data_IF_499800738837
#
_entry.id   IF_499800738837
#
_cell.length_a   1.000
_cell.length_b   1.000
_cell.length_c   1.000
_cell.angle_alpha   90.00
_cell.angle_beta   90.00
_cell.angle_gamma   90.00
#
_symmetry.space_group_name_H-M   'P 1'
#
loop_
_entity.id
_entity.type
_entity.pdbx_description
1 polymer ?
#
# COMPACT_ATOMS: atom_id res chain seq x y z
N UNK A 1 -24.77 -6.06 2.91
CA UNK A 1 -24.42 -5.40 1.80
C UNK A 1 -22.79 -5.74 1.64
N UNK A 2 -22.00 -6.74 1.31
CA UNK A 2 -20.66 -6.92 1.20
C UNK A 2 -20.39 -5.52 0.11
N UNK A 3 -19.28 -4.87 0.12
CA UNK A 3 -18.81 -3.71 -0.28
C UNK A 3 -17.64 -4.44 -0.68
N UNK A 4 -17.48 -4.99 -2.15
CA UNK A 4 -16.46 -5.15 -2.80
C UNK A 4 -16.14 -4.31 -4.36
N UNK A 5 -14.90 -3.63 -3.82
CA UNK A 5 -14.38 -2.42 -5.08
C UNK A 5 -13.28 -3.06 -5.98
N UNK A 6 -13.37 -2.96 -7.16
CA UNK A 6 -12.53 -3.26 -7.89
C UNK A 6 -11.26 -1.96 -8.30
N UNK A 7 -9.86 -1.90 -7.92
CA UNK A 7 -9.25 -1.15 -7.68
C UNK A 7 -7.87 -1.48 -8.66
N UNK A 8 -7.02 -0.85 -9.51
CA UNK A 8 -5.96 -0.37 -10.74
C UNK A 8 -4.99 -0.28 -9.33
N UNK A 9 -3.97 -0.91 -8.90
CA UNK A 9 -2.70 -0.48 -8.36
C UNK A 9 -1.88 0.82 -9.23
N UNK A 10 -1.34 1.67 -8.42
CA UNK A 10 -0.58 2.97 -9.13
C UNK A 10 0.96 2.43 -9.00
N UNK A 11 1.45 2.76 -9.98
CA UNK A 11 2.92 2.78 -9.90
C UNK A 11 3.76 2.91 -8.92
N UNK A 12 3.64 3.89 -7.93
CA UNK A 12 3.46 3.82 -6.67
C UNK A 12 3.30 2.51 -5.60
N UNK A 13 2.98 1.62 -6.07
CA UNK A 13 2.37 0.61 -5.38
C UNK A 13 1.49 0.75 -4.13
N UNK A 14 0.31 2.17 -4.30
CA UNK A 14 -0.93 1.90 -4.01
C UNK A 14 -2.23 2.52 -4.25
N UNK A 15 -3.02 1.97 -3.71
CA UNK A 15 -4.15 2.26 -4.35
C UNK A 15 -5.38 3.17 -3.67
N UNK A 16 -6.59 4.20 -4.51
CA UNK A 16 -7.29 4.82 -3.27
C UNK A 16 -8.30 3.94 -2.74
N UNK A 17 -9.17 4.40 -1.57
CA UNK A 17 -10.07 3.73 -0.75
C UNK A 17 -10.66 4.88 -0.18
N UNK A 18 -12.20 5.53 -0.33
CA UNK A 18 -12.92 6.15 0.17
C UNK A 18 -11.75 7.23 0.34
N UNK A 19 -10.84 8.68 -0.03
CA UNK A 19 -10.01 9.54 -0.01
C UNK A 19 -8.93 9.07 0.50
N UNK A 20 -7.98 7.69 1.26
CA UNK A 20 -7.17 7.16 1.46
C UNK A 20 -6.09 6.46 0.64
N UNK A 21 -5.14 6.66 0.50
CA UNK A 21 -4.51 5.89 -0.18
C UNK A 21 -3.66 4.47 0.56
N UNK A 22 -3.50 3.67 0.46
CA UNK A 22 -3.19 2.05 1.13
C UNK A 22 -1.92 1.47 0.16
N UNK A 23 -1.32 0.93 0.69
CA UNK A 23 0.00 0.55 0.50
C UNK A 23 -0.20 -1.29 -0.07
N UNK A 24 0.44 -1.61 -1.24
CA UNK A 24 0.36 -2.65 -1.92
C UNK A 24 1.30 -3.23 -2.06
N UNK A 25 1.77 -4.58 -2.36
CA UNK A 25 3.01 -5.14 -2.74
C UNK A 25 2.95 -4.72 -4.11
N UNK A 26 4.59 -4.11 -4.59
CA UNK A 26 4.72 -3.60 -5.99
C UNK A 26 4.61 -4.79 -6.78
N UNK A 27 4.72 -5.70 -6.67
CA UNK A 27 4.38 -6.94 -7.22
C UNK A 27 3.25 -7.25 -8.10
N UNK A 28 2.13 -6.08 -7.79
CA UNK A 28 0.56 -6.40 -8.35
C UNK A 28 0.73 -4.65 -9.15
N UNK A 29 1.34 -3.71 -9.11
CA UNK A 29 1.94 -2.32 -10.01
C UNK A 29 0.66 -2.97 -11.56
N UNK A 30 0.09 -1.89 -11.69
CA UNK A 30 -0.31 -2.05 -12.98
C UNK A 30 -1.68 -2.87 -12.77
N UNK A 31 -1.65 -4.08 -12.22
CA UNK A 31 -2.76 -5.25 -11.52
C UNK A 31 -4.30 -4.76 -11.45
N UNK A 32 -4.87 -5.57 -11.57
CA UNK A 32 -6.06 -4.99 -10.69
C UNK A 32 -6.81 -5.77 -9.67
N UNK A 33 -6.74 -5.10 -8.54
CA UNK A 33 -6.72 -5.54 -6.96
C UNK A 33 -8.19 -5.43 -6.50
N UNK A 34 -8.91 -6.21 -5.81
CA UNK A 34 -9.78 -6.46 -5.31
C UNK A 34 -9.91 -5.70 -3.82
N UNK A 35 -10.41 -5.05 -3.51
CA UNK A 35 -10.54 -4.13 -1.91
C UNK A 35 -11.66 -4.75 -1.27
N UNK A 36 -11.76 -5.16 -0.17
CA UNK A 36 -13.07 -5.61 0.73
C UNK A 36 -12.78 -4.65 1.98
N UNK A 37 -13.71 -4.38 2.75
CA UNK A 37 -13.83 -3.18 3.68
C UNK A 37 -14.80 -4.36 5.30
N UNK A 38 -14.54 -5.83 5.24
CA UNK A 38 -15.29 -5.98 6.91
C UNK A 38 -14.81 -5.46 7.89
N UNK A 39 -15.81 -4.89 8.80
CA UNK A 39 -15.39 -4.86 10.77
C UNK A 39 -14.02 -3.47 10.17
N UNK A 40 -14.10 -2.40 9.37
CA UNK A 40 -13.19 -1.34 9.25
C UNK A 40 -11.85 -1.76 9.05
N UNK A 41 -11.67 -3.16 8.60
CA UNK A 41 -10.57 -3.98 7.76
C UNK A 41 -10.54 -3.75 6.41
N UNK A 42 -9.50 -2.97 5.66
CA UNK A 42 -8.92 -2.75 4.39
C UNK A 42 -8.69 -4.05 3.63
N UNK A 43 -9.04 -4.97 3.33
CA UNK A 43 -8.84 -6.69 2.76
C UNK A 43 -8.24 -6.37 1.29
N UNK A 44 -7.33 -6.24 1.09
CA UNK A 44 -7.12 -6.22 -0.42
C UNK A 44 -6.54 -7.52 -1.29
N UNK A 45 -7.57 -8.46 -2.25
CA UNK A 45 -7.39 -9.65 -2.97
C UNK A 45 -6.51 -9.07 -4.36
N UNK A 46 -5.92 -10.01 -4.87
CA UNK A 46 -5.55 -9.84 -6.46
C UNK A 46 -6.15 -11.77 -6.35
N UNK A 47 -6.94 -11.27 -7.44
CA UNK A 47 -7.92 -12.79 -7.74
C UNK A 47 -8.99 -13.19 -6.96
N UNK A 48 -7.71 -14.24 -5.98
CA UNK A 48 -8.45 -15.16 -5.07
C UNK A 48 -7.67 -15.00 -3.71
N UNK A 49 -6.05 -14.77 -3.97
CA UNK A 49 -5.12 -14.80 -2.86
C UNK A 49 -5.56 -13.25 -2.04
N UNK A 50 -5.56 -12.99 -1.26
CA UNK A 50 -5.49 -12.29 0.20
C UNK A 50 -3.82 -11.45 -0.18
N UNK A 51 -3.86 -10.66 -0.23
CA UNK A 51 -2.26 -9.87 -0.70
C UNK A 51 -1.95 -8.73 0.32
N UNK A 52 -2.97 -7.64 1.01
CA UNK A 52 -2.75 -7.21 1.95
C UNK A 52 -3.62 -7.04 2.62
N UNK A 53 -3.84 -6.85 4.20
CA UNK A 53 -4.78 -5.86 5.50
C UNK A 53 -4.26 -4.53 5.60
N UNK A 54 -5.04 -3.95 5.65
CA UNK A 54 -4.85 -2.19 5.95
C UNK A 54 -5.80 -2.06 7.30
N UNK A 55 -5.93 -1.62 8.57
CA UNK A 55 -6.71 -0.71 8.87
C UNK A 55 -7.02 -0.03 8.61
N UNK A 56 -8.16 0.88 8.52
CA UNK A 56 -9.29 2.05 8.02
C UNK A 56 -8.47 3.09 9.05
N UNK A 57 -7.86 4.21 8.52
CA UNK A 57 -6.97 5.27 9.38
C UNK A 57 -8.10 6.34 8.92
N UNK A 58 -7.50 7.47 9.60
CA UNK A 58 -7.49 8.61 9.29
C UNK A 58 -6.78 9.54 8.34
N UNK A 59 -5.57 8.26 8.27
CA UNK A 59 -4.12 8.64 7.25
C UNK A 59 -4.17 8.94 6.10
N UNK A 60 -4.24 9.99 5.70
CA UNK A 60 -4.01 10.26 4.04
C UNK A 60 -3.48 9.26 3.36
N UNK A 61 -2.24 8.67 3.84
CA UNK A 61 -1.39 7.18 3.28
C UNK A 61 -1.44 6.52 4.36
N UNK A 62 -1.58 5.33 4.26
CA UNK A 62 -1.21 4.25 5.32
C UNK A 62 -0.09 3.19 4.10
N UNK A 63 1.42 3.11 4.67
CA UNK A 63 1.95 2.78 4.04
C UNK A 63 2.85 1.72 4.58
N UNK A 64 2.77 0.81 4.45
CA UNK A 64 3.35 -0.67 5.03
C UNK A 64 5.05 -0.28 5.18
N UNK A 65 6.15 -0.42 5.44
CA UNK A 65 7.41 -0.16 5.40
C UNK A 65 7.72 -1.88 4.63
N UNK A 66 7.34 -2.58 5.02
CA UNK A 66 7.79 -3.95 3.97
C UNK A 66 6.99 -3.64 2.87
N UNK A 67 6.19 -3.02 2.42
CA UNK A 67 5.39 -2.82 0.44
C UNK A 67 6.61 -1.80 0.12
N UNK A 68 6.51 -0.71 0.87
CA UNK A 68 7.55 0.61 0.57
C UNK A 68 9.66 0.44 0.45
N UNK A 69 9.89 -1.16 1.06
CA UNK A 69 11.56 -1.31 1.31
C UNK A 69 11.19 -2.14 -0.06
N UNK A 70 10.21 -3.18 -0.68
CA UNK A 70 10.17 -3.85 -1.83
C UNK A 70 10.25 -2.99 -2.92
N UNK A 71 9.14 -1.74 -2.78
CA UNK A 71 9.10 -0.71 -3.98
C UNK A 71 10.23 -0.44 -4.02
N UNK A 72 11.09 0.25 -3.24
CA UNK A 72 12.75 0.40 -2.89
C UNK A 72 13.83 -0.12 -3.55
N UNK A 73 13.32 -1.32 -3.02
CA UNK A 73 14.57 -2.48 -3.90
C UNK A 73 14.02 -2.55 -5.70
N UNK A 74 13.01 -2.51 -5.65
CA UNK A 74 13.08 -2.54 -7.42
C UNK A 74 13.04 -1.67 -7.90
N UNK A 75 13.25 -0.03 -7.53
CA UNK A 75 13.55 0.90 -7.82
C UNK A 75 14.80 1.42 -7.80
N UNK A 76 15.69 0.99 -6.72
CA UNK A 76 16.92 1.07 -6.54
C UNK A 76 17.96 0.55 -6.16
N UNK A 77 19.17 -0.39 -6.94
CA UNK A 77 19.54 -1.54 -7.48
C UNK A 77 21.20 -1.54 -5.57
N UNK A 78 21.05 0.08 -4.85
CA UNK A 78 21.46 -0.25 -3.84
C UNK A 78 21.12 -1.11 -2.79
N UNK A 79 21.16 -1.49 -2.01
CA UNK A 79 20.83 -2.40 -0.72
C UNK A 79 20.84 -1.29 0.70
N UNK A 80 21.90 -1.14 0.70
CA UNK A 80 22.63 -0.98 1.98
C UNK A 80 21.93 0.68 2.90
N UNK A 81 21.57 1.39 1.90
CA UNK A 81 21.06 2.37 2.49
C UNK A 81 19.64 2.39 2.38
N UNK A 82 18.40 1.55 1.89
CA UNK A 82 17.10 1.69 1.34
C UNK A 82 16.71 1.47 2.87
N UNK A 83 17.02 0.98 3.83
CA UNK A 83 15.88 1.19 4.75
C UNK A 83 15.91 2.04 5.34
N UNK A 84 17.22 2.67 5.89
CA UNK A 84 17.39 4.12 6.09
C UNK A 84 16.30 5.33 5.63
N UNK A 85 16.53 5.29 3.93
CA UNK A 85 15.72 6.25 3.08
C UNK A 85 14.30 5.64 3.23
N UNK A 86 14.07 4.48 3.14
CA UNK A 86 12.63 3.94 3.31
C UNK A 86 11.70 4.95 4.92
N UNK A 87 12.69 4.69 5.64
CA UNK A 87 12.00 4.68 7.05
C UNK A 87 12.14 6.50 7.10
N UNK A 88 12.95 6.96 6.96
CA UNK A 88 12.99 8.17 6.55
C UNK A 88 12.18 9.12 5.49
N UNK A 89 12.00 8.59 4.66
CA UNK A 89 11.03 9.24 3.54
C UNK A 89 9.35 9.40 4.26
N UNK A 90 9.23 7.71 5.11
CA UNK A 90 8.10 7.56 5.74
C UNK A 90 7.39 8.70 6.78
N UNK A 91 8.74 8.78 7.96
CA UNK A 91 8.89 10.06 8.47
C UNK A 91 8.29 11.56 8.25
N UNK A 92 8.96 11.41 6.81
CA UNK A 92 8.68 12.67 6.77
C UNK A 92 6.87 12.96 6.23
N UNK A 93 6.34 11.72 5.62
CA UNK A 93 5.35 11.66 4.98
C UNK A 93 4.48 11.70 6.60
N UNK A 94 4.71 11.72 7.89
CA UNK A 94 4.20 11.50 9.28
C UNK A 94 3.92 12.80 9.97
N UNK A 95 5.18 13.22 9.25
CA UNK A 95 5.58 14.64 10.11
C UNK A 95 4.38 15.93 9.89
N UNK A 96 4.20 15.70 8.21
CA UNK A 96 3.71 17.24 8.00
C UNK A 96 2.01 16.67 7.83
N UNK A 97 1.51 16.19 8.61
CA UNK A 97 0.20 15.99 9.51
C UNK A 97 -0.18 16.96 10.55
#
# INVERSE_FOLDING_TARGET
>A
MNYEMKCKVHKDSLINYCGNKYSVPPKYIGKTVTVKCPNQKLHVYFNTELITIHQLSKKNTNYKLEDYKELLKNSIPNTDDLEKLALENLKYFDNFL
#
